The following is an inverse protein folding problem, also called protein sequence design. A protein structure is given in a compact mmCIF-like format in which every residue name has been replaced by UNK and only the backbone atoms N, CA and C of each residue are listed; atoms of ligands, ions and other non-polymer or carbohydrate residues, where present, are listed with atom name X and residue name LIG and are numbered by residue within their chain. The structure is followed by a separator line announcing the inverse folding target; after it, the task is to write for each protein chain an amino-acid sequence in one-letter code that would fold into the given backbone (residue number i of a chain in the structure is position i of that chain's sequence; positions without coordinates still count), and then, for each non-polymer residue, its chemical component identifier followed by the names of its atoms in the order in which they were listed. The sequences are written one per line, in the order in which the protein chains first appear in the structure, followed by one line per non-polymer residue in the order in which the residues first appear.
data_IF_114315124684
#
_entry.id   IF_114315124684
#
_cell.length_a   1.000
_cell.length_b   1.000
_cell.length_c   1.000
_cell.angle_alpha   90.00
_cell.angle_beta   90.00
_cell.angle_gamma   90.00
#
_symmetry.space_group_name_H-M   'P 1'
#
loop_
_entity.id
_entity.type
_entity.pdbx_description
1 polymer ?
#
# COMPACT_ATOMS: atom_id res chain seq x y z
N UNK A 1 1.85 13.37 -33.03
CA UNK A 1 1.18 14.27 -32.11
C UNK A 1 0.57 15.10 -33.52
N UNK A 2 -0.84 15.52 -33.17
CA UNK A 2 -1.88 16.41 -33.59
C UNK A 2 -1.59 17.53 -33.48
N UNK A 3 -1.03 18.98 -34.62
CA UNK A 3 -0.87 20.15 -34.03
C UNK A 3 -1.83 20.62 -33.91
N UNK A 4 -3.56 20.39 -34.30
CA UNK A 4 -4.54 21.14 -33.92
C UNK A 4 -4.74 21.04 -32.24
N UNK A 5 -4.81 19.42 -31.96
CA UNK A 5 -4.81 18.97 -30.53
C UNK A 5 -3.57 19.82 -29.28
N UNK A 6 -2.52 20.11 -29.44
CA UNK A 6 -1.98 21.11 -28.92
C UNK A 6 -2.46 22.39 -29.01
N UNK A 7 -2.64 23.06 -30.19
CA UNK A 7 -3.23 24.16 -30.46
C UNK A 7 -4.37 24.45 -29.29
N UNK A 8 -5.34 23.86 -29.67
CA UNK A 8 -6.33 24.00 -28.93
C UNK A 8 -6.41 23.90 -27.49
N UNK A 9 -5.18 22.80 -27.07
CA UNK A 9 -5.04 22.74 -25.36
C UNK A 9 -4.27 24.13 -24.88
N UNK A 10 -3.49 24.80 -25.65
CA UNK A 10 -2.75 26.02 -25.21
C UNK A 10 -3.99 26.90 -25.40
N UNK A 11 -4.63 26.70 -26.21
CA UNK A 11 -5.95 27.98 -26.12
C UNK A 11 -6.42 27.98 -24.87
N UNK A 12 -6.82 26.62 -24.60
CA UNK A 12 -7.89 26.30 -23.06
C UNK A 12 -7.26 26.02 -22.19
N UNK A 13 -5.68 25.96 -21.93
CA UNK A 13 -4.79 25.08 -20.94
C UNK A 13 -5.58 25.20 -19.71
N UNK A 14 -6.01 26.60 -19.36
CA UNK A 14 -6.35 26.42 -17.76
C UNK A 14 -7.87 26.04 -17.43
N UNK A 15 -8.61 26.13 -18.53
CA UNK A 15 -10.15 24.99 -18.31
C UNK A 15 -9.34 24.06 -18.30
N UNK A 16 -8.49 23.34 -19.27
CA UNK A 16 -7.90 21.80 -18.98
C UNK A 16 -7.33 21.60 -18.28
N UNK A 17 -6.80 22.19 -17.41
CA UNK A 17 -5.79 22.47 -16.28
C UNK A 17 -6.81 21.96 -14.70
N UNK A 18 -7.72 22.97 -15.03
CA UNK A 18 -8.77 22.90 -13.44
C UNK A 18 -9.77 21.86 -14.01
N UNK A 19 -10.03 21.57 -14.80
CA UNK A 19 -11.36 20.39 -15.34
C UNK A 19 -10.29 18.88 -14.77
N UNK A 20 -9.24 18.85 -15.07
CA UNK A 20 -8.10 17.61 -14.70
C UNK A 20 -7.76 17.78 -13.18
N UNK A 21 -7.56 19.38 -12.28
CA UNK A 21 -7.51 19.25 -10.78
C UNK A 21 -8.75 18.93 -10.32
N UNK A 22 -9.35 19.02 -10.91
CA UNK A 22 -10.97 18.90 -10.58
C UNK A 22 -11.72 16.91 -10.52
N UNK A 23 -11.18 16.41 -11.32
CA UNK A 23 -10.92 15.10 -11.76
C UNK A 23 -9.79 14.15 -10.91
N UNK A 24 -8.60 15.34 -10.56
CA UNK A 24 -7.73 14.84 -9.87
C UNK A 24 -8.23 14.95 -8.22
N UNK A 25 -8.53 13.36 -7.51
CA UNK A 25 -8.64 13.59 -6.31
C UNK A 25 -7.38 13.57 -5.48
N UNK A 26 -8.06 15.03 -5.09
CA UNK A 26 -6.72 15.18 -3.77
C UNK A 26 -7.25 14.85 -2.40
N UNK A 27 -6.79 14.50 -1.73
CA UNK A 27 -7.62 14.21 -0.21
C UNK A 27 -6.50 14.79 1.13
N UNK A 28 -6.82 15.33 2.00
CA UNK A 28 -6.37 15.68 3.32
C UNK A 28 -6.57 14.49 4.17
N UNK A 29 -5.69 13.92 4.85
CA UNK A 29 -6.18 12.70 5.65
C UNK A 29 -6.44 13.53 7.32
N UNK A 30 -7.17 13.27 7.44
CA UNK A 30 -8.02 13.42 8.62
C UNK A 30 -7.16 12.48 10.29
N UNK A 31 -7.97 11.06 9.73
CA UNK A 31 -7.98 10.24 11.01
C UNK A 31 -7.79 8.51 10.16
N UNK A 32 -6.74 7.88 11.51
CA UNK A 32 -6.74 6.60 11.22
C UNK A 32 -8.03 5.49 11.23
N UNK A 33 -8.61 4.75 10.49
CA UNK A 33 -9.83 4.24 10.75
C UNK A 33 -9.24 2.61 11.54
N UNK A 34 -8.84 1.70 10.19
CA UNK A 34 -8.06 0.37 10.24
C UNK A 34 -7.49 -0.08 9.75
N UNK A 35 -6.90 -0.94 10.12
CA UNK A 35 -6.29 -1.97 9.30
C UNK A 35 -6.52 -3.08 8.58
N UNK A 36 -6.80 -3.76 7.55
CA UNK A 36 -7.33 -4.83 7.02
C UNK A 36 -6.10 -5.66 6.25
N UNK A 37 -6.09 -7.31 6.91
CA UNK A 37 -5.24 -7.82 6.29
C UNK A 37 -5.62 -8.84 5.87
N UNK A 38 -5.52 -9.10 4.24
CA UNK A 38 -6.29 -9.42 3.50
C UNK A 38 -5.56 -10.63 3.02
N UNK A 39 -5.95 -11.88 2.62
CA UNK A 39 -4.80 -13.31 2.58
C UNK A 39 -6.15 -13.49 1.42
N UNK A 40 -5.27 -13.19 0.06
CA UNK A 40 -5.79 -13.58 -1.28
C UNK A 40 -5.26 -15.00 -1.77
N UNK A 41 -5.28 -16.18 -1.40
CA UNK A 41 -5.46 -17.50 -1.54
C UNK A 41 -5.38 -17.67 -3.43
N UNK A 42 -4.37 -17.82 -4.12
CA UNK A 42 -4.28 -18.55 -5.35
C UNK A 42 -4.31 -19.61 -5.61
N UNK A 43 -5.08 -20.39 -6.63
CA UNK A 43 -4.85 -21.48 -7.09
C UNK A 43 -3.83 -21.60 -8.35
N UNK A 44 -2.69 -22.39 -8.02
CA UNK A 44 -1.25 -22.40 -8.92
C UNK A 44 -0.33 -21.50 -9.12
N UNK A 45 -0.28 -20.51 -8.22
CA UNK A 45 0.66 -19.25 -7.65
C UNK A 45 0.49 -18.83 -6.32
N UNK A 46 1.99 -18.53 -5.87
CA UNK A 46 1.43 -17.93 -4.81
C UNK A 46 0.74 -16.61 -4.53
N UNK A 47 0.39 -16.92 -2.94
CA UNK A 47 -0.62 -16.26 -2.49
C UNK A 47 0.35 -15.12 -2.14
N UNK A 48 -0.97 -13.68 -1.63
CA UNK A 48 -0.66 -12.44 -1.68
C UNK A 48 -1.51 -12.05 -0.33
N UNK A 49 -0.67 -11.29 0.22
CA UNK A 49 -0.99 -10.69 1.47
C UNK A 49 -1.01 -8.80 1.23
N UNK A 50 -2.53 -8.69 1.17
CA UNK A 50 -3.02 -7.41 1.26
C UNK A 50 -2.67 -6.76 2.65
N UNK A 51 -2.15 -5.68 2.77
CA UNK A 51 -2.29 -4.64 4.24
C UNK A 51 -2.84 -3.42 4.02
N UNK A 52 -4.44 -3.13 3.73
CA UNK A 52 -4.75 -1.79 3.87
C UNK A 52 -5.01 -1.13 4.94
N UNK A 53 -4.42 0.08 4.93
CA UNK A 53 -4.68 0.94 6.08
C UNK A 53 -5.96 1.55 5.29
N UNK A 54 -7.23 2.01 6.33
CA UNK A 54 -8.11 3.18 5.55
C UNK A 54 -7.72 4.32 6.74
N UNK A 55 -8.36 5.88 6.09
CA UNK A 55 -8.24 6.71 6.84
C UNK A 55 -9.33 7.49 6.41
N UNK A 56 -9.88 8.46 7.03
CA UNK A 56 -10.55 9.37 6.83
C UNK A 56 -10.42 10.20 6.06
N UNK A 57 -10.87 11.31 5.37
CA UNK A 57 -9.94 12.66 4.56
C UNK A 57 -10.74 13.40 5.64
N UNK A 58 -10.72 14.98 5.41
CA UNK A 58 -11.52 15.70 6.13
C UNK A 58 -13.11 15.60 5.58
N UNK A 59 -13.02 15.21 4.21
CA UNK A 59 -14.32 15.03 3.88
C UNK A 59 -15.09 13.84 3.96
N UNK A 60 -14.62 13.33 5.39
CA UNK A 60 -15.25 12.06 5.74
C UNK A 60 -15.59 10.84 4.78
N UNK A 61 -14.48 11.25 4.20
CA UNK A 61 -14.37 9.99 2.99
C UNK A 61 -13.34 9.23 3.20
N UNK A 62 -13.28 7.75 2.79
CA UNK A 62 -12.99 6.49 3.11
C UNK A 62 -11.56 6.37 2.07
N UNK A 63 -10.00 6.88 2.26
CA UNK A 63 -8.99 6.49 1.36
C UNK A 63 -8.48 5.05 2.22
N UNK A 64 -6.79 4.63 1.09
CA UNK A 64 -6.36 3.59 1.42
C UNK A 64 -4.88 3.74 1.20
N UNK A 65 -4.34 3.35 2.31
CA UNK A 65 -2.83 2.67 1.78
C UNK A 65 -2.69 1.44 1.25
N UNK A 66 -2.31 0.73 0.33
CA UNK A 66 -2.48 -0.97 0.43
C UNK A 66 -0.30 -1.06 0.10
N UNK A 67 0.14 -1.99 1.21
CA UNK A 67 0.87 -2.39 0.87
C UNK A 67 0.31 -3.97 0.20
N UNK A 68 1.08 -4.80 -0.60
CA UNK A 68 1.59 -6.14 -1.19
C UNK A 68 2.51 -7.27 -0.98
N UNK A 69 2.81 -7.80 -0.16
CA UNK A 69 3.13 -8.61 -0.23
C UNK A 69 2.98 -10.39 -0.69
N UNK A 70 4.12 -10.58 -1.43
CA UNK A 70 3.84 -12.64 -2.06
C UNK A 70 4.53 -13.33 -0.91
N UNK A 71 3.35 -14.30 -1.08
CA UNK A 71 3.80 -15.60 0.49
C UNK A 71 4.95 -16.10 0.98
N UNK A 72 6.39 -15.64 0.40
CA UNK A 72 7.28 -15.60 0.48
C UNK A 72 7.85 -15.19 1.37
N UNK A 73 7.49 -13.96 1.76
CA UNK A 73 7.79 -13.17 2.89
C UNK A 73 7.20 -13.78 4.09
N UNK A 74 6.40 -14.66 4.00
CA UNK A 74 5.32 -15.15 5.17
C UNK A 74 6.11 -16.44 5.63
N UNK A 75 6.33 -17.33 4.15
CA UNK A 75 6.84 -18.76 4.44
C UNK A 75 8.51 -18.78 4.76
N UNK A 76 9.16 -17.99 4.34
CA UNK A 76 10.73 -18.12 4.54
C UNK A 76 11.40 -16.98 5.93
N UNK A 77 12.07 -18.07 6.16
CA UNK A 77 12.44 -17.64 7.73
C UNK A 77 13.14 -15.83 7.64
N UNK A 78 13.35 -15.65 6.39
CA UNK A 78 14.20 -14.35 6.09
C UNK A 78 13.50 -13.30 6.53
N UNK A 79 12.16 -13.83 6.07
CA UNK A 79 10.98 -12.18 6.47
C UNK A 79 11.09 -12.33 7.92
N UNK A 80 11.35 -13.32 8.52
CA UNK A 80 11.37 -12.56 10.29
C UNK A 80 11.38 -11.36 10.41
N UNK A 81 10.68 -10.33 10.65
CA UNK A 81 11.07 -9.36 11.14
C UNK A 81 11.56 -9.20 12.89
N UNK A 82 12.29 -8.06 13.30
CA UNK A 82 12.66 -8.16 14.85
C UNK A 82 11.88 -6.35 14.86
N UNK A 83 10.76 -6.45 14.96
CA UNK A 83 10.11 -5.11 14.88
C UNK A 83 9.26 -4.84 16.18
N UNK A 84 8.97 -4.50 17.20
CA UNK A 84 8.20 -4.04 18.13
C UNK A 84 6.70 -3.76 17.79
N UNK A 85 5.73 -4.84 17.67
CA UNK A 85 3.90 -4.42 17.82
C UNK A 85 3.72 -3.11 18.12
N UNK A 86 3.29 -2.70 17.54
CA UNK A 86 2.36 -1.03 17.92
C UNK A 86 1.28 -1.34 18.12
N UNK A 87 0.75 -1.47 19.64
CA UNK A 87 -0.41 -1.89 20.26
C UNK A 87 -1.78 -0.87 20.18
N UNK A 88 -1.27 0.22 19.57
CA UNK A 88 -2.44 1.29 19.00
C UNK A 88 -3.20 0.32 17.79
N UNK A 89 -2.44 -0.10 17.48
CA UNK A 89 -2.80 -0.81 15.64
C UNK A 89 -3.48 -2.64 16.28
N UNK A 90 -3.52 -3.12 17.84
CA UNK A 90 -4.00 -4.24 17.89
C UNK A 90 -5.53 -4.57 17.72
N UNK A 91 -6.33 -3.66 18.14
CA UNK A 91 -7.60 -3.98 17.88
C UNK A 91 -8.33 -3.03 17.24
N UNK A 92 -7.46 -2.58 15.90
CA UNK A 92 -8.05 -2.02 14.49
C UNK A 92 -7.40 -3.28 13.75
N UNK A 93 -6.74 -4.26 13.75
CA UNK A 93 -6.35 -5.15 12.83
C UNK A 93 -7.50 -5.96 12.67
N UNK A 94 -7.87 -6.20 11.31
CA UNK A 94 -9.03 -7.06 10.90
C UNK A 94 -8.25 -8.16 10.07
N UNK A 95 -8.39 -9.82 10.24
CA UNK A 95 -8.24 -10.74 9.59
C UNK A 95 -9.24 -10.89 8.69
N UNK A 96 -8.69 -11.22 6.99
CA UNK A 96 -9.76 -11.76 6.09
C UNK A 96 -9.19 -12.81 5.16
N UNK A 97 -9.58 -13.64 4.42
CA UNK A 97 -9.35 -14.54 2.98
C UNK A 97 -10.41 -14.63 2.44
N UNK A 98 -10.39 -15.00 1.18
CA UNK A 98 -11.00 -15.18 -0.05
C UNK A 98 -11.34 -16.61 0.38
N UNK A 99 -10.56 -17.58 1.52
CA UNK A 99 -10.94 -18.89 1.63
C UNK A 99 -10.58 -19.29 2.67
N UNK A 100 -11.27 -20.55 3.03
CA UNK A 100 -11.50 -21.10 4.49
C UNK A 100 -9.71 -20.86 5.01
N UNK A 101 -9.41 -20.38 5.65
CA UNK A 101 -8.25 -20.33 6.36
C UNK A 101 -7.61 -19.64 8.14
N UNK A 102 -7.20 -20.63 8.43
CA UNK A 102 -6.66 -20.64 9.68
C UNK A 102 -5.32 -20.18 10.04
N UNK A 103 -5.11 -18.90 10.41
CA UNK A 103 -3.47 -18.62 11.10
C UNK A 103 -3.41 -19.13 12.27
N UNK A 104 -2.15 -19.75 12.01
CA UNK A 104 -1.11 -20.05 14.01
C UNK A 104 -1.00 -18.40 14.22
N UNK A 105 -0.75 -18.53 15.47
CA UNK A 105 -0.17 -17.09 16.60
C UNK A 105 1.11 -16.86 15.96
N UNK A 106 1.99 -17.71 15.45
CA UNK A 106 3.53 -17.23 15.08
C UNK A 106 3.38 -16.21 13.80
N UNK A 107 2.27 -16.74 12.95
CA UNK A 107 1.40 -16.08 11.79
C UNK A 107 1.19 -15.16 11.58
N UNK A 108 0.00 -14.66 12.85
CA UNK A 108 -0.70 -13.57 13.37
C UNK A 108 0.41 -12.35 13.61
N UNK A 109 1.44 -13.11 14.74
CA UNK A 109 2.22 -12.33 15.35
C UNK A 109 3.36 -11.59 14.15
N UNK A 110 3.77 -12.64 13.23
CA UNK A 110 4.52 -11.61 12.07
C UNK A 110 3.55 -10.42 10.96
N UNK A 111 2.56 -11.26 10.91
CA UNK A 111 1.38 -10.11 10.14
C UNK A 111 1.13 -8.58 11.07
N UNK A 112 0.99 -8.81 12.65
CA UNK A 112 1.50 -7.51 13.34
C UNK A 112 2.45 -6.71 13.01
N UNK A 113 3.60 -7.53 13.31
CA UNK A 113 4.81 -6.57 12.75
C UNK A 113 4.87 -6.08 11.76
N UNK A 114 4.80 -6.86 10.76
CA UNK A 114 4.51 -5.91 9.29
C UNK A 114 3.60 -4.89 8.92
N UNK A 115 2.58 -5.04 9.77
CA UNK A 115 1.39 -4.30 9.85
C UNK A 115 1.91 -2.43 10.33
N UNK A 116 2.38 -3.33 11.70
CA UNK A 116 3.48 -2.31 12.49
C UNK A 116 4.68 -1.11 11.34
N UNK A 117 5.46 -1.91 10.98
CA UNK A 117 6.68 -1.72 9.85
C UNK A 117 5.66 -0.57 8.52
N UNK A 118 4.45 -1.05 8.06
CA UNK A 118 4.10 -0.32 6.96
C UNK A 118 3.11 1.04 7.63
N UNK A 119 2.52 0.67 8.53
CA UNK A 119 1.95 2.09 9.11
C UNK A 119 3.14 2.88 9.60
N UNK A 120 4.68 2.68 9.88
CA UNK A 120 5.79 3.89 10.15
C UNK A 120 5.82 4.53 8.78
N UNK A 121 5.95 3.36 8.02
CA UNK A 121 5.94 4.06 6.46
C UNK A 121 5.02 4.98 6.15
N UNK A 122 3.70 4.65 6.52
CA UNK A 122 2.27 5.75 6.21
C UNK A 122 2.41 6.84 7.03
N UNK A 123 2.68 6.94 7.99
CA UNK A 123 2.72 8.07 8.67
C UNK A 123 4.19 8.80 8.58
N UNK A 124 4.72 8.10 8.06
CA UNK A 124 6.02 8.88 7.50
C UNK A 124 5.63 9.15 6.34
N UNK A 125 5.36 9.03 5.64
CA UNK A 125 5.00 9.55 4.11
C UNK A 125 3.90 10.79 3.99
N UNK A 126 2.74 10.39 5.14
CA UNK A 126 1.70 11.46 5.47
C UNK A 126 2.33 12.73 5.73
N UNK A 127 3.54 12.62 6.93
CA UNK A 127 3.97 13.94 7.70
C UNK A 127 4.98 14.34 6.53
N UNK A 128 5.25 13.91 5.44
CA UNK A 128 6.71 14.18 4.83
C UNK A 128 5.14 15.15 3.89
N UNK A 129 4.10 14.66 3.17
CA UNK A 129 3.11 15.78 2.15
C UNK A 129 2.20 16.49 2.66
N UNK A 130 2.51 16.66 4.37
CA UNK A 130 1.52 17.03 5.28
C UNK A 130 0.23 16.74 4.81
N UNK A 131 0.26 15.27 5.11
CA UNK A 131 -1.38 14.13 5.02
C UNK A 131 -2.24 14.54 3.88
N UNK A 132 -1.44 15.32 2.61
CA UNK A 132 -1.97 14.98 1.77
C UNK A 132 -1.94 14.00 0.45
N UNK A 133 -2.60 13.34 0.39
CA UNK A 133 -3.00 11.88 -0.37
C UNK A 133 -3.56 12.01 -1.83
N UNK A 134 -2.54 11.61 -2.83
CA UNK A 134 -3.29 11.73 -4.96
C UNK A 134 -3.88 10.54 -4.36
N UNK A 135 -5.14 10.97 -5.35
CA UNK A 135 -6.32 9.64 -5.31
C UNK A 135 -6.69 9.54 -4.08
N UNK A 136 -8.02 8.33 -4.17
CA UNK A 136 -8.49 7.56 -3.07
C UNK A 136 -7.96 6.87 -2.27
N UNK A 137 -6.32 5.92 -3.21
CA UNK A 137 -5.71 4.69 -3.07
C UNK A 137 -4.36 5.10 -3.43
N UNK A 138 -3.60 4.44 -2.66
CA UNK A 138 -2.24 4.48 -2.87
C UNK A 138 -1.82 2.50 -2.97
N UNK A 139 -1.07 2.36 -3.62
CA UNK A 139 -1.32 0.84 -4.00
C UNK A 139 0.22 0.57 -4.27
N UNK A 140 1.14 0.33 -3.37
CA UNK A 140 2.72 -0.61 -3.97
C UNK A 140 2.42 -1.70 -4.68
N UNK A 141 3.82 -2.00 -5.64
CA UNK A 141 4.40 -3.23 -6.42
C UNK A 141 4.18 -4.16 -5.30
N UNK A 142 3.84 -5.16 -5.83
CA UNK A 142 3.95 -6.78 -5.00
C UNK A 142 5.42 -6.79 -4.56
N UNK A 143 5.65 -7.12 -3.33
CA UNK A 143 6.80 -6.97 -2.96
C UNK A 143 7.17 -8.71 -2.61
N UNK A 144 8.47 -9.36 -3.35
CA UNK A 144 8.95 -10.55 -3.11
C UNK A 144 10.38 -10.61 -2.29
N UNK A 145 10.61 -12.07 -2.14
CA UNK A 145 12.27 -11.78 -1.47
C UNK A 145 13.00 -12.41 -2.97
N UNK A 146 12.27 -13.06 -3.93
CA UNK A 146 12.75 -13.94 -5.29
C UNK A 146 12.76 -13.42 -6.25
N UNK A 147 13.81 -13.65 -6.85
CA UNK A 147 13.47 -12.78 -8.55
C UNK A 147 12.86 -13.83 -9.78
N UNK A 148 12.66 -15.07 -9.39
CA UNK A 148 11.90 -15.91 -9.77
C UNK A 148 10.36 -15.38 -11.02
N UNK A 149 10.88 -15.57 -12.33
CA UNK A 149 9.53 -15.09 -12.57
C UNK A 149 9.22 -13.99 -12.77
N UNK A 150 10.24 -12.71 -12.07
CA UNK A 150 9.54 -11.41 -11.40
C UNK A 150 8.70 -10.62 -12.85
N UNK A 151 7.75 -10.41 -12.68
CA UNK A 151 7.30 -9.25 -13.36
C UNK A 151 7.21 -7.99 -12.76
N UNK A 152 8.35 -7.34 -13.64
CA UNK A 152 9.02 -5.85 -12.67
C UNK A 152 7.68 -4.52 -13.16
N UNK A 153 6.92 -5.08 -14.02
CA UNK A 153 5.75 -3.81 -13.88
C UNK A 153 4.56 -3.98 -12.61
N UNK A 154 4.88 -5.10 -12.05
CA UNK A 154 3.59 -5.26 -11.29
C UNK A 154 4.72 -5.78 -9.56
N UNK A 155 5.79 -5.97 -9.86
CA UNK A 155 6.82 -6.84 -8.27
C UNK A 155 7.76 -6.12 -7.87
N UNK A 156 8.64 -5.76 -7.18
CA UNK A 156 9.65 -5.63 -6.69
C UNK A 156 10.03 -6.38 -5.96
N UNK A 157 11.68 -7.01 -6.17
CA UNK A 157 12.42 -7.36 -4.84
C UNK A 157 12.91 -6.43 -4.11
N UNK A 158 13.01 -7.06 -2.48
CA UNK A 158 13.82 -6.33 -1.59
C UNK A 158 14.23 -7.42 -0.75
N UNK A 159 15.22 -7.70 0.22
CA UNK A 159 15.56 -8.20 1.16
C UNK A 159 14.84 -7.76 2.37
N UNK A 160 15.06 -7.85 3.06
CA UNK A 160 14.94 -7.33 4.52
C UNK A 160 15.35 -5.77 5.01
N UNK A 161 16.73 -6.20 5.01
CA UNK A 161 17.36 -4.26 5.07
C UNK A 161 17.20 -3.33 4.02
N UNK A 162 16.71 -4.08 2.80
CA UNK A 162 16.16 -2.56 1.61
C UNK A 162 14.46 -2.91 2.36
N UNK A 163 13.75 -3.86 2.19
CA UNK A 163 12.52 -3.22 2.88
C UNK A 163 12.01 -2.72 4.18
N UNK A 164 13.07 -2.74 5.19
CA UNK A 164 12.92 -2.19 6.55
C UNK A 164 13.16 -0.43 6.23
N UNK A 165 14.85 0.25 5.17
CA UNK A 165 15.20 0.97 5.03
C UNK A 165 14.30 2.09 3.95
N UNK A 166 13.34 1.73 2.82
CA UNK A 166 12.57 2.25 2.02
C UNK A 166 11.37 3.08 2.42
N UNK A 167 11.42 4.19 1.55
CA UNK A 167 9.95 4.72 1.88
C UNK A 167 9.13 4.36 1.45
N UNK A 168 7.37 4.74 1.67
CA UNK A 168 6.48 4.38 1.03
C UNK A 168 6.53 4.49 -1.04
N UNK A 169 7.06 5.95 -1.00
CA UNK A 169 7.61 6.25 -2.49
C UNK A 169 7.72 5.36 -3.52
N UNK A 170 9.21 4.74 -2.69
CA UNK A 170 10.45 3.71 -3.35
C UNK A 170 9.20 2.55 -3.95
N UNK A 171 8.45 1.84 -3.45
CA UNK A 171 7.20 0.67 -3.37
C UNK A 171 6.25 1.15 -4.49
N UNK A 172 5.94 2.29 -4.86
CA UNK A 172 4.73 2.40 -5.82
C UNK A 172 5.17 2.05 -7.58
N UNK A 173 3.66 2.12 -7.71
CA UNK A 173 3.59 1.31 -9.45
C UNK A 173 3.93 2.12 -10.18
#
# INVERSE_FOLDING_TARGET
MDKNYIRNWLKNWRESFLRLLEEYKIRTIAKFDRVRIHHDVRIGSGDNYFFEYWYYGEDDELVRVTYRLYEDWIIYGEGNLIIEIDRNLENKIEFSSNSRYSRTEAEEKKFRQYATLFYRKTEKYFKKTNGVMLGDAIITKVIRMTADNLNQKEQIVLNKSALLSCELDDLLK
#
